data_IF_207633392374
#
_entry.id   IF_207633392374
#
_cell.length_a   1.000
_cell.length_b   1.000
_cell.length_c   1.000
_cell.angle_alpha   90.00
_cell.angle_beta   90.00
_cell.angle_gamma   90.00
#
_symmetry.space_group_name_H-M   'P 1'
#
loop_
_entity.id
_entity.type
_entity.pdbx_description
1 polymer ?
#
# COMPACT_ATOMS: atom_id res chain seq x y z
N UNK A 1 11.98 -6.52 -19.82
CA UNK A 1 10.98 -6.94 -19.11
C UNK A 1 10.89 -6.51 -17.90
N UNK A 2 9.59 -5.80 -17.87
CA UNK A 2 9.47 -5.42 -16.35
C UNK A 2 8.95 -6.14 -15.23
N UNK A 3 8.85 -6.75 -13.96
CA UNK A 3 8.55 -7.74 -13.77
C UNK A 3 7.10 -7.51 -13.39
N UNK A 4 6.31 -8.74 -12.53
CA UNK A 4 5.08 -8.58 -12.12
C UNK A 4 4.65 -7.43 -11.42
N UNK A 5 5.77 -7.30 -10.22
CA UNK A 5 5.45 -6.26 -9.07
C UNK A 5 5.70 -5.12 -10.04
N UNK A 6 6.71 -4.88 -11.06
CA UNK A 6 6.69 -3.38 -11.19
C UNK A 6 5.54 -2.98 -11.96
N UNK A 7 4.79 -3.78 -13.10
CA UNK A 7 3.66 -3.95 -13.41
C UNK A 7 2.34 -3.42 -12.35
N UNK A 8 2.58 -4.22 -11.09
CA UNK A 8 1.50 -3.84 -10.49
C UNK A 8 1.64 -2.83 -9.60
N UNK A 9 3.20 -2.08 -9.38
CA UNK A 9 3.78 -0.54 -8.79
C UNK A 9 3.13 0.31 -9.91
N UNK A 10 2.94 0.25 -11.06
CA UNK A 10 2.53 1.40 -12.04
C UNK A 10 0.69 1.20 -11.99
N UNK A 11 0.42 -0.08 -12.22
CA UNK A 11 -1.14 0.39 -12.03
C UNK A 11 -1.59 0.84 -10.72
N UNK A 12 -0.94 -0.13 -9.36
CA UNK A 12 -1.32 1.30 -7.96
C UNK A 12 -1.03 2.53 -8.44
N UNK A 13 0.09 3.24 -8.86
CA UNK A 13 0.12 4.63 -9.09
C UNK A 13 -0.79 5.33 -10.35
N UNK A 14 -1.31 4.66 -11.03
CA UNK A 14 -2.54 5.09 -11.71
C UNK A 14 -3.71 4.98 -10.89
N UNK A 15 -3.89 3.94 -10.32
CA UNK A 15 -5.33 4.10 -8.98
C UNK A 15 -4.87 5.27 -8.26
N UNK A 16 -3.94 5.78 -7.72
CA UNK A 16 -3.52 6.61 -6.67
C UNK A 16 -3.71 8.33 -7.32
N UNK A 17 -3.60 8.09 -8.80
CA UNK A 17 -4.04 9.42 -9.74
C UNK A 17 -5.40 9.67 -10.15
N UNK A 18 -5.66 8.63 -10.29
CA UNK A 18 -7.38 8.60 -10.13
C UNK A 18 -7.93 9.77 -9.94
N UNK A 19 -8.44 10.91 -9.87
CA UNK A 19 -9.87 11.47 -9.72
C UNK A 19 -10.61 11.59 -7.94
N UNK A 20 -11.08 10.64 -7.89
CA UNK A 20 -11.64 10.57 -7.23
C UNK A 20 -10.76 10.13 -5.90
N UNK A 21 -9.83 9.20 -6.00
CA UNK A 21 -9.03 8.81 -4.82
C UNK A 21 -8.12 10.41 -4.64
N UNK A 22 -7.61 10.76 -5.48
CA UNK A 22 -6.75 11.42 -5.53
C UNK A 22 -7.19 13.10 -4.66
N UNK A 23 -8.73 12.86 -5.26
CA UNK A 23 -9.48 14.20 -4.03
C UNK A 23 -9.11 13.85 -2.76
N UNK A 24 -9.87 12.15 -2.18
CA UNK A 24 -9.71 11.93 -1.04
C UNK A 24 -8.54 12.15 -0.23
N UNK A 25 -7.47 11.81 -0.99
CA UNK A 25 -6.17 11.83 -0.06
C UNK A 25 -5.55 13.10 -0.16
N UNK A 26 -5.94 14.13 -0.67
CA UNK A 26 -5.63 15.40 -0.75
C UNK A 26 -6.41 15.67 0.25
N UNK A 27 -7.63 15.65 0.26
CA UNK A 27 -8.93 16.26 1.11
C UNK A 27 -8.26 15.88 3.07
N UNK A 28 -7.94 14.46 3.08
CA UNK A 28 -7.90 14.08 4.49
C UNK A 28 -5.96 14.03 4.37
N UNK A 29 -5.46 14.88 3.70
CA UNK A 29 -4.24 15.27 3.83
C UNK A 29 -3.16 13.45 4.29
N UNK A 30 -3.54 12.72 3.39
CA UNK A 30 -3.22 11.32 3.57
C UNK A 30 -1.47 11.58 2.98
N UNK A 31 -0.59 10.76 3.55
CA UNK A 31 0.70 11.03 2.85
C UNK A 31 0.96 9.98 1.71
N UNK A 32 1.03 9.71 0.61
CA UNK A 32 0.81 9.52 -0.66
C UNK A 32 2.67 8.50 -0.11
N UNK A 33 3.58 8.38 0.30
CA UNK A 33 4.66 8.18 0.83
C UNK A 33 3.88 6.68 1.88
N UNK A 34 3.55 7.27 2.59
CA UNK A 34 2.96 6.01 3.39
C UNK A 34 2.11 5.00 2.70
N UNK A 35 0.87 5.14 1.72
CA UNK A 35 -0.13 4.38 1.00
C UNK A 35 1.30 3.71 0.45
N UNK A 36 2.42 3.99 -0.51
CA UNK A 36 2.90 3.30 -1.77
C UNK A 36 3.97 2.68 -0.38
N UNK A 37 4.47 2.64 0.76
CA UNK A 37 5.14 2.19 1.32
C UNK A 37 4.55 0.59 2.04
N UNK A 38 3.09 1.19 2.17
CA UNK A 38 2.34 -0.32 2.80
C UNK A 38 1.96 -0.87 1.48
N UNK A 39 1.95 -0.24 0.21
CA UNK A 39 1.80 -1.38 -0.40
C UNK A 39 3.00 -2.03 -1.13
N UNK A 40 3.89 -2.05 -1.03
CA UNK A 40 5.23 -2.49 -0.35
C UNK A 40 4.89 -4.02 0.10
N UNK A 41 4.77 -3.53 1.39
CA UNK A 41 4.38 -5.41 2.13
C UNK A 41 2.97 -5.98 1.79
N UNK A 42 2.17 -5.43 0.79
CA UNK A 42 1.45 -6.11 -0.12
C UNK A 42 1.99 -6.86 -1.06
N UNK A 43 2.93 -6.35 -1.98
CA UNK A 43 3.62 -7.35 -3.05
C UNK A 43 5.01 -8.25 -2.25
N UNK A 44 5.19 -7.85 -1.02
CA UNK A 44 6.20 -8.72 -0.46
C UNK A 44 5.88 -9.97 0.51
N UNK A 45 4.12 -10.19 0.49
CA UNK A 45 3.65 -11.54 0.74
C UNK A 45 2.93 -11.96 -0.15
N UNK A 46 2.78 -11.68 -1.48
CA UNK A 46 2.74 -12.13 -2.69
C UNK A 46 3.12 -13.59 -2.95
N UNK A 47 4.28 -14.01 -2.13
CA UNK A 47 4.91 -15.36 -3.04
C UNK A 47 5.46 -16.08 -2.01
N UNK A 48 4.51 -16.81 -2.07
CA UNK A 48 3.93 -18.95 -1.42
C UNK A 48 3.20 -19.42 -1.76
N UNK A 49 3.43 -20.45 -1.61
CA UNK A 49 2.18 -21.58 -1.36
C UNK A 49 0.68 -21.57 -1.32
N UNK A 50 0.34 -20.54 0.03
CA UNK A 50 -0.78 -20.67 0.92
C UNK A 50 -0.98 -19.45 0.91
N UNK A 51 -1.42 -18.80 -0.56
CA UNK A 51 -1.88 -17.60 -1.12
C UNK A 51 -3.25 -16.57 0.16
N UNK A 52 -3.99 -17.65 0.70
CA UNK A 52 -5.21 -16.98 1.58
C UNK A 52 -4.06 -16.33 3.09
N UNK A 53 -3.82 -17.46 3.31
CA UNK A 53 -2.80 -16.95 5.00
C UNK A 53 -2.02 -15.79 4.99
N UNK A 54 -0.98 -15.23 3.82
CA UNK A 54 -0.14 -14.65 2.78
C UNK A 54 -0.39 -13.28 2.51
N UNK A 55 -1.57 -13.48 2.32
CA UNK A 55 -3.00 -12.03 1.81
C UNK A 55 -3.59 -11.42 3.35
N UNK A 56 -3.92 -12.29 4.16
CA UNK A 56 -4.04 -12.54 5.33
C UNK A 56 -3.09 -11.62 6.74
N UNK A 57 -1.84 -11.58 6.21
CA UNK A 57 -0.91 -11.74 6.78
C UNK A 57 -0.10 -10.11 5.92
N UNK A 58 -0.24 -10.16 5.04
CA UNK A 58 -0.03 -8.86 4.30
C UNK A 58 -0.97 -7.71 4.51
N UNK A 59 -1.86 -7.96 4.59
CA UNK A 59 -3.34 -6.83 5.39
C UNK A 59 -3.03 -6.39 6.33
N UNK A 60 -3.10 -7.22 7.23
CA UNK A 60 -2.58 -7.31 8.59
C UNK A 60 -1.05 -5.97 9.02
N UNK A 61 0.23 -6.77 8.45
CA UNK A 61 1.23 -5.77 7.97
C UNK A 61 0.82 -4.32 7.46
N UNK A 62 -0.02 -4.18 6.92
CA UNK A 62 -0.17 -2.66 5.98
C UNK A 62 -0.71 -1.95 6.89
N UNK A 63 -1.84 -2.58 7.56
CA UNK A 63 -2.84 -1.78 8.85
C UNK A 63 -1.76 -1.44 9.84
N UNK A 64 -0.92 -2.23 10.33
CA UNK A 64 -0.06 -1.94 11.22
C UNK A 64 0.75 -1.49 10.81
N UNK A 65 1.50 -1.12 9.42
CA UNK A 65 2.14 -0.02 9.44
C UNK A 65 1.74 1.57 8.80
N UNK A 66 0.52 1.45 8.73
CA UNK A 66 -0.18 2.86 8.64
C UNK A 66 -0.80 3.36 10.11
N UNK A 67 -0.72 2.81 11.26
CA UNK A 67 -1.24 2.53 12.59
C UNK A 67 0.20 3.30 13.23
N UNK A 68 0.87 2.71 13.14
CA UNK A 68 2.88 3.28 13.65
C UNK A 68 3.37 4.81 12.98
N UNK A 69 2.68 4.81 11.81
CA UNK A 69 3.53 5.94 11.25
C UNK A 69 2.17 6.74 11.47
N UNK A 70 0.99 7.00 11.55
CA UNK A 70 0.42 7.92 12.35
C UNK A 70 0.26 7.77 13.68
N UNK A 71 0.76 7.13 14.57
CA UNK A 71 1.02 7.37 15.34
C UNK A 71 2.91 8.17 15.78
N UNK A 72 3.70 7.94 15.12
CA UNK A 72 4.90 8.35 15.21
C UNK A 72 4.71 9.87 15.14
N UNK A 73 3.84 10.44 13.92
CA UNK A 73 3.36 11.47 13.72
C UNK A 73 2.94 12.70 14.82
N UNK A 74 2.33 12.35 16.10
CA UNK A 74 1.80 12.71 16.98
C UNK A 74 2.63 13.35 17.63
N UNK A 75 3.79 12.61 18.01
CA UNK A 75 4.96 13.14 18.99
C UNK A 75 5.79 14.24 18.80
#
# INVERSE_FOLDING_TARGET
>A
MKSLNDNLRDEFQEILEDYELSILINTNRLDKRIINLAFEKLLANKMGDDEIELIKKGRADFETYIINELKSQQH
#
